data_IF_962082225912
#
_entry.id   IF_962082225912
#
_cell.length_a   1.000
_cell.length_b   1.000
_cell.length_c   1.000
_cell.angle_alpha   90.00
_cell.angle_beta   90.00
_cell.angle_gamma   90.00
#
_symmetry.space_group_name_H-M   'P 1'
#
loop_
_entity.id
_entity.type
_entity.pdbx_description
1 polymer ?
#
# COMPACT_ATOMS: atom_id res chain seq x y z
N UNK A 1 -5.44 -2.59 -4.96
CA UNK A 1 -4.54 -3.41 -4.65
C UNK A 1 -4.45 -3.37 -3.43
N UNK A 2 -4.44 -4.32 -2.51
CA UNK A 2 -4.32 -3.94 -1.06
C UNK A 2 -2.75 -4.77 -0.45
N UNK A 3 -2.17 -3.82 -0.02
CA UNK A 3 -0.56 -4.74 0.58
C UNK A 3 -0.88 -4.36 2.04
N UNK A 4 -0.35 -5.75 2.19
CA UNK A 4 0.01 -6.16 3.76
C UNK A 4 1.44 -7.13 3.53
N UNK A 5 2.11 -7.04 4.94
CA UNK A 5 3.26 -7.93 5.31
C UNK A 5 2.97 -9.07 4.94
N UNK A 6 1.85 -9.74 4.64
CA UNK A 6 1.85 -11.13 3.42
C UNK A 6 1.09 -10.90 2.50
N UNK A 7 1.25 -11.58 1.42
CA UNK A 7 0.71 -11.46 0.30
C UNK A 7 -0.82 -11.88 0.10
N UNK A 8 -1.18 -12.64 1.07
CA UNK A 8 -2.56 -12.99 1.64
C UNK A 8 -3.12 -13.05 2.46
N UNK A 9 -3.92 -12.17 3.40
CA UNK A 9 -4.02 -12.41 5.09
C UNK A 9 -5.34 -12.15 4.94
N UNK A 10 -6.18 -12.60 6.15
CA UNK A 10 -7.18 -13.48 6.63
C UNK A 10 -7.85 -11.75 6.75
N UNK A 11 -7.32 -10.83 7.48
CA UNK A 11 -7.45 -9.05 7.39
C UNK A 11 -7.67 -8.89 6.01
N UNK A 12 -6.91 -8.89 4.52
CA UNK A 12 -7.43 -8.24 3.44
C UNK A 12 -8.35 -8.47 3.03
N UNK A 13 -8.55 -10.37 2.96
CA UNK A 13 -10.34 -11.27 2.69
C UNK A 13 -11.27 -10.56 3.31
N UNK A 14 -10.94 -10.42 4.28
CA UNK A 14 -12.45 -10.18 5.27
C UNK A 14 -12.63 -8.34 4.69
N UNK A 15 -11.65 -7.48 5.06
CA UNK A 15 -11.59 -6.11 4.51
C UNK A 15 -12.33 -6.10 2.85
N UNK A 16 -11.93 -6.79 2.32
CA UNK A 16 -12.47 -6.80 0.68
C UNK A 16 -13.75 -7.73 0.62
N UNK A 17 -14.15 -8.68 1.48
CA UNK A 17 -15.45 -8.77 1.65
C UNK A 17 -16.57 -7.69 2.03
N UNK A 18 -16.16 -6.87 3.02
CA UNK A 18 -16.83 -5.74 3.64
C UNK A 18 -17.08 -4.58 2.77
N UNK A 19 -16.29 -4.56 1.71
CA UNK A 19 -16.42 -3.92 0.43
C UNK A 19 -17.30 -4.44 -0.53
N UNK A 20 -17.75 -5.64 -0.70
CA UNK A 20 -18.37 -6.33 -1.73
C UNK A 20 -17.91 -6.58 -2.84
N UNK A 21 -16.56 -6.80 -2.59
CA UNK A 21 -15.63 -7.58 -3.71
C UNK A 21 -15.99 -9.47 -3.88
N UNK A 22 -16.21 -9.93 -5.06
CA UNK A 22 -16.51 -10.83 -4.93
C UNK A 22 -15.22 -11.93 -5.39
N UNK A 23 -15.93 -13.02 -4.94
CA UNK A 23 -14.52 -14.19 -4.32
C UNK A 23 -13.78 -14.28 -5.68
N UNK A 24 -14.10 -14.49 -6.54
CA UNK A 24 -13.63 -14.90 -7.81
C UNK A 24 -12.75 -12.59 -8.26
N UNK A 25 -12.84 -11.71 -7.56
CA UNK A 25 -12.41 -10.85 -8.10
C UNK A 25 -11.50 -10.62 -6.85
N UNK A 26 -11.41 -10.56 -5.87
CA UNK A 26 -10.59 -10.98 -4.48
C UNK A 26 -9.33 -11.90 -4.71
N UNK A 27 -8.96 -12.73 -5.67
CA UNK A 27 -8.28 -13.14 -5.92
C UNK A 27 -7.02 -11.96 -7.23
N UNK A 28 -7.45 -11.34 -7.26
CA UNK A 28 -6.90 -10.02 -8.49
C UNK A 28 -6.65 -9.00 -7.74
N UNK A 29 -6.81 -8.69 -6.12
CA UNK A 29 -6.73 -7.51 -5.36
C UNK A 29 -5.80 -7.80 -4.60
N UNK A 30 -5.43 -9.11 -4.07
CA UNK A 30 -3.93 -9.38 -3.44
C UNK A 30 -3.10 -9.03 -4.16
N UNK A 31 -1.99 -8.66 -3.35
CA UNK A 31 -0.65 -8.67 -3.75
C UNK A 31 0.28 -9.75 -4.21
N UNK A 32 0.81 -9.81 -5.26
CA UNK A 32 1.66 -11.06 -5.56
C UNK A 32 2.53 -11.35 -4.68
N UNK A 33 2.95 -12.08 -4.59
CA UNK A 33 4.91 -12.74 -3.87
C UNK A 33 5.60 -12.28 -4.70
N UNK A 34 5.48 -12.42 -6.35
CA UNK A 34 6.60 -11.82 -6.85
C UNK A 34 6.41 -10.36 -7.09
N UNK A 35 5.98 -9.69 -6.27
CA UNK A 35 5.90 -8.13 -6.57
C UNK A 35 6.42 -7.58 -5.31
N UNK A 36 6.40 -8.64 -4.18
CA UNK A 36 7.35 -8.63 -2.57
C UNK A 36 8.42 -9.11 -2.50
N UNK A 37 9.77 -8.88 -2.12
CA UNK A 37 10.47 -8.71 -1.58
C UNK A 37 10.69 -8.69 0.33
N UNK A 38 10.43 -9.91 1.01
CA UNK A 38 10.96 -9.44 2.60
C UNK A 38 12.39 -10.01 2.95
N UNK A 39 12.97 -9.41 3.67
CA UNK A 39 14.11 -10.04 4.78
C UNK A 39 13.14 -9.90 6.08
N UNK A 40 14.17 -10.24 7.38
CA UNK A 40 14.06 -10.26 8.81
C UNK A 40 13.09 -8.56 9.36
N UNK A 41 13.76 -7.29 8.48
CA UNK A 41 14.17 -6.04 8.74
C UNK A 41 12.47 -5.11 7.82
N UNK A 42 12.44 -5.72 6.85
CA UNK A 42 11.36 -4.82 5.75
C UNK A 42 11.16 -5.89 5.14
N UNK A 43 9.52 -5.45 4.09
CA UNK A 43 9.23 -6.09 2.54
C UNK A 43 9.06 -5.01 2.18
N UNK A 44 10.00 -4.92 1.05
CA UNK A 44 9.64 -4.12 -0.36
C UNK A 44 8.63 -4.32 -1.54
N UNK A 45 7.79 -3.50 -1.66
CA UNK A 45 6.48 -4.03 -2.68
C UNK A 45 6.51 -3.14 -3.77
N UNK A 46 6.50 -3.72 -5.18
CA UNK A 46 6.67 -2.82 -6.51
C UNK A 46 4.83 -2.64 -6.79
N UNK A 47 4.62 -1.88 -6.12
CA UNK A 47 3.24 -2.01 -6.40
C UNK A 47 2.32 -1.39 -7.80
N UNK A 48 3.17 -0.73 -8.63
CA UNK A 48 2.64 -0.08 -9.68
C UNK A 48 4.30 -0.15 -10.72
N UNK A 49 4.37 -0.55 -11.70
CA UNK A 49 3.27 -0.94 -12.65
C UNK A 49 3.05 -3.02 -12.23
N UNK A 50 2.39 -3.39 -11.86
CA UNK A 50 2.65 -4.82 -11.43
C UNK A 50 2.74 -5.44 -12.87
N UNK A 51 3.86 -5.45 -13.53
CA UNK A 51 5.01 -6.39 -13.80
C UNK A 51 5.05 -7.78 -13.68
N UNK A 52 3.85 -8.25 -12.79
CA UNK A 52 4.40 -9.84 -12.14
C UNK A 52 2.65 -10.88 -12.56
N UNK A 53 2.36 -9.89 -13.31
CA UNK A 53 0.97 -11.08 -14.22
C UNK A 53 1.86 -11.45 -14.91
N UNK A 54 1.14 -12.95 -15.37
CA UNK A 54 1.64 -13.38 -17.05
C UNK A 54 1.40 -12.16 -18.01
N UNK A 55 2.11 -12.65 -18.81
CA UNK A 55 2.49 -11.08 -20.09
C UNK A 55 1.01 -11.15 -20.86
N UNK A 56 -0.27 -11.57 -20.57
CA UNK A 56 -1.06 -11.58 -20.60
C UNK A 56 -2.19 -10.33 -21.15
N UNK A 57 -2.37 -9.25 -20.63
CA UNK A 57 -3.05 -8.26 -20.59
C UNK A 57 -1.75 -6.69 -20.65
N UNK A 58 -0.68 -6.83 -21.26
CA UNK A 58 -0.02 -5.68 -22.23
C UNK A 58 -1.60 -5.21 -22.67
N UNK A 59 -2.01 -3.85 -22.71
CA UNK A 59 -3.03 -3.51 -24.23
C UNK A 59 -2.71 -4.17 -25.04
N UNK A 60 -2.80 -4.31 -26.13
CA UNK A 60 -2.41 -4.73 -27.46
C UNK A 60 -1.05 -3.67 -28.13
N UNK A 61 -0.15 -3.70 -28.47
CA UNK A 61 0.73 -2.51 -28.60
C UNK A 61 0.31 -2.34 -30.31
N UNK A 62 -0.74 -1.81 -30.16
CA UNK A 62 -1.56 -1.12 -32.18
C UNK A 62 0.03 0.06 -32.66
N UNK A 63 0.89 -0.08 -31.52
CA UNK A 63 2.18 1.12 -31.89
C UNK A 63 3.21 0.41 -32.50
N UNK A 64 3.81 1.33 -33.38
CA UNK A 64 5.21 0.95 -34.19
C UNK A 64 6.37 0.40 -32.88
N UNK A 65 7.04 -1.12 -33.12
CA UNK A 65 7.83 -1.52 -32.17
C UNK A 65 8.93 -0.69 -32.43
N UNK A 66 9.52 0.29 -31.95
CA UNK A 66 10.57 1.68 -32.34
C UNK A 66 10.20 2.47 -31.59
N UNK A 67 9.25 2.35 -31.04
CA UNK A 67 8.94 3.47 -29.73
C UNK A 67 8.37 2.89 -28.55
N UNK A 68 9.73 2.88 -27.93
CA UNK A 68 10.26 2.01 -26.49
C UNK A 68 8.83 2.84 -25.56
N UNK A 69 8.09 1.82 -24.92
CA UNK A 69 6.86 1.91 -24.23
C UNK A 69 7.12 2.88 -23.08
N UNK A 70 6.71 4.13 -23.16
CA UNK A 70 6.81 5.19 -21.81
C UNK A 70 6.97 4.06 -20.18
N UNK A 71 8.38 3.78 -20.05
CA UNK A 71 8.98 3.14 -18.85
C UNK A 71 8.27 3.93 -17.90
N UNK A 72 6.59 3.95 -16.99
CA UNK A 72 6.15 4.40 -16.27
C UNK A 72 7.13 4.13 -14.66
N UNK A 73 7.67 5.31 -13.54
CA UNK A 73 8.62 4.66 -12.69
C UNK A 73 7.72 3.55 -11.84
N UNK A 74 8.38 2.68 -11.29
CA UNK A 74 7.37 1.78 -10.64
C UNK A 74 7.66 2.42 -8.97
N UNK A 75 6.15 2.06 -8.18
CA UNK A 75 5.57 2.60 -7.02
C UNK A 75 6.01 1.60 -5.77
N UNK A 76 7.46 2.42 -5.43
CA UNK A 76 7.62 1.28 -4.25
C UNK A 76 7.17 1.81 -2.88
N UNK A 77 6.35 0.55 -2.60
CA UNK A 77 5.82 0.63 -0.70
C UNK A 77 6.82 -0.10 -0.07
N UNK A 78 7.88 0.92 1.13
CA UNK A 78 8.09 -0.56 2.21
C UNK A 78 7.39 -0.90 3.44
N UNK A 79 7.22 -1.71 4.09
CA UNK A 79 6.31 -1.97 5.37
C UNK A 79 7.61 -2.73 6.00
N UNK A 80 8.52 -1.90 6.89
CA UNK A 80 9.16 -1.45 7.46
C UNK A 80 8.83 -1.34 9.08
N UNK A 81 9.28 -2.46 9.75
CA UNK A 81 9.16 -2.05 10.90
C UNK A 81 10.46 -2.41 12.11
N UNK A 82 11.54 -2.51 11.31
CA UNK A 82 12.99 -2.24 12.09
C UNK A 82 13.36 -0.92 12.04
N UNK A 83 14.30 -0.22 13.18
CA UNK A 83 14.50 0.78 13.06
C UNK A 83 15.63 1.47 11.73
N UNK A 84 16.75 0.40 12.04
CA UNK A 84 17.69 0.67 10.70
C UNK A 84 17.38 0.23 9.72
N UNK A 85 16.73 -0.34 9.07
CA UNK A 85 15.95 -0.64 7.63
C UNK A 85 14.96 0.49 6.77
N UNK A 86 14.72 1.28 8.61
CA UNK A 86 13.29 2.28 8.40
C UNK A 86 14.14 3.82 8.06
N UNK A 87 15.43 4.08 8.23
CA UNK A 87 16.40 4.86 8.29
C UNK A 87 16.98 4.91 6.64
N UNK A 88 17.10 3.34 5.64
CA UNK A 88 17.79 3.08 4.86
C UNK A 88 16.31 3.02 3.50
N UNK A 89 15.49 2.86 3.85
CA UNK A 89 14.10 2.84 3.08
C UNK A 89 13.53 4.02 3.01
N UNK A 90 13.40 4.84 3.98
CA UNK A 90 13.05 6.49 4.49
C UNK A 90 13.19 7.36 2.84
N UNK A 91 14.77 7.24 2.16
CA UNK A 91 15.11 7.77 1.21
C UNK A 91 15.09 7.52 -0.06
N UNK A 92 14.27 6.53 -0.37
CA UNK A 92 14.42 5.12 -1.62
C UNK A 92 13.22 4.67 -2.13
N UNK A 93 12.38 4.97 -1.31
CA UNK A 93 10.90 3.94 -1.62
C UNK A 93 9.92 5.76 -1.89
N UNK A 94 8.39 5.02 -2.26
CA UNK A 94 8.26 6.20 -2.78
C UNK A 94 7.02 6.40 -1.90
N UNK A 95 6.66 5.54 -0.75
CA UNK A 95 5.89 5.01 -0.06
C UNK A 95 6.75 4.49 1.59
N UNK A 96 6.45 5.20 2.66
CA UNK A 96 6.66 4.16 3.68
C UNK A 96 5.39 3.98 4.26
N UNK A 97 5.51 2.61 5.40
CA UNK A 97 4.11 2.16 6.15
C UNK A 97 5.26 1.87 7.31
N UNK A 98 5.10 2.04 8.41
CA UNK A 98 5.92 1.87 9.51
C UNK A 98 5.37 1.74 10.81
N UNK A 99 5.73 0.91 11.81
CA UNK A 99 4.46 0.85 12.77
C UNK A 99 5.35 2.00 13.82
N UNK A 100 6.73 2.57 13.77
CA UNK A 100 7.63 3.36 14.16
C UNK A 100 7.54 4.68 14.19
N UNK A 101 7.98 5.64 14.79
CA UNK A 101 7.95 7.16 14.37
C UNK A 101 8.92 7.49 13.33
N UNK A 102 8.57 7.90 12.49
CA UNK A 102 9.16 8.33 10.71
C UNK A 102 9.94 9.61 11.55
N UNK A 103 11.60 9.61 10.91
CA UNK A 103 12.19 11.16 10.82
C UNK A 103 11.59 12.01 10.49
N UNK A 104 11.77 13.52 11.20
CA UNK A 104 11.22 14.41 10.70
C UNK A 104 12.04 14.87 8.99
N UNK A 105 13.03 14.51 9.28
CA UNK A 105 14.18 14.75 7.93
C UNK A 105 13.57 13.48 6.87
N UNK A 106 12.29 12.15 6.92
CA UNK A 106 12.24 11.15 5.94
C UNK A 106 11.82 11.75 4.42
N UNK A 107 12.40 11.41 3.13
CA UNK A 107 12.78 11.71 2.55
C UNK A 107 11.26 11.36 1.21
N UNK A 108 10.86 10.10 1.91
CA UNK A 108 9.88 9.79 1.15
C UNK A 108 8.52 10.21 1.14
N UNK A 109 8.16 10.67 0.02
CA UNK A 109 6.87 11.34 -0.74
C UNK A 109 5.71 11.13 0.15
N UNK A 110 5.93 9.89 0.67
CA UNK A 110 4.58 9.16 1.38
C UNK A 110 4.62 8.70 2.95
N UNK A 111 4.45 8.95 4.02
CA UNK A 111 5.26 8.34 4.90
C UNK A 111 3.53 8.33 5.76
N UNK A 112 3.50 6.98 6.20
CA UNK A 112 2.32 6.38 6.87
C UNK A 112 3.31 5.71 8.68
N UNK A 113 3.56 6.40 9.07
CA UNK A 113 4.02 6.09 10.45
C UNK A 113 3.05 5.95 11.43
N UNK A 114 3.77 5.77 12.70
CA UNK A 114 2.48 4.91 14.03
C UNK A 114 2.03 6.49 14.44
N UNK A 115 2.06 7.74 14.45
CA UNK A 115 1.38 8.85 14.72
C UNK A 115 0.29 9.10 13.23
N UNK A 116 0.29 8.52 12.30
CA UNK A 116 -0.75 8.81 11.47
C UNK A 116 -1.47 7.21 11.53
N UNK A 117 -0.71 6.22 11.65
CA UNK A 117 -1.85 4.68 11.68
C UNK A 117 -2.41 5.18 13.19
N UNK A 118 -1.69 5.52 14.42
CA UNK A 118 -2.90 5.77 15.42
C UNK A 118 -4.04 6.48 15.13
N UNK A 119 -4.22 7.61 14.33
CA UNK A 119 -5.19 8.20 13.81
C UNK A 119 -6.35 7.92 12.84
N UNK A 120 -5.62 6.87 11.86
CA UNK A 120 -6.23 6.16 10.54
C UNK A 120 -6.65 4.86 10.92
N UNK A 121 -5.94 4.20 12.13
CA UNK A 121 -5.75 3.04 11.95
C UNK A 121 -5.49 2.09 10.52
N UNK A 122 -5.51 1.22 10.26
CA UNK A 122 -4.86 0.21 8.59
C UNK A 122 -5.38 0.93 7.57
N UNK A 123 -4.69 1.02 6.80
CA UNK A 123 -4.85 1.86 5.53
C UNK A 123 -5.26 0.85 3.99
N UNK A 124 -5.97 0.82 3.62
CA UNK A 124 -6.21 0.56 2.14
C UNK A 124 -5.67 1.29 0.94
N UNK A 125 -4.67 0.73 -0.28
CA UNK A 125 -4.53 1.48 -1.26
C UNK A 125 -4.86 1.28 -2.05
N UNK A 126 -5.34 1.99 -2.99
CA UNK A 126 -6.23 1.63 -4.35
C UNK A 126 -5.39 2.68 -5.60
N UNK A 127 -4.74 1.84 -6.39
CA UNK A 127 -4.13 2.24 -7.50
C UNK A 127 -4.90 2.27 -8.71
N UNK A 128 -5.55 3.25 -9.32
CA UNK A 128 -5.82 2.92 -10.22
C UNK A 128 -5.32 3.32 -11.35
N UNK A 129 -4.93 2.45 -12.62
CA UNK A 129 -4.28 2.57 -13.89
C UNK A 129 -4.39 3.80 -14.98
N UNK A 130 -3.38 4.60 -15.06
CA UNK A 130 -3.33 5.66 -15.97
C UNK A 130 -2.59 5.07 -17.13
N UNK A 131 -3.00 5.21 -18.48
CA UNK A 131 -2.33 5.01 -19.44
C UNK A 131 -1.08 6.27 -19.80
N UNK A 132 0.32 5.39 -19.67
CA UNK A 132 0.94 6.41 -20.11
C UNK A 132 1.33 7.29 -18.86
N UNK A 133 0.87 7.34 -17.95
CA UNK A 133 0.86 7.93 -16.54
C UNK A 133 1.06 7.38 -15.15
N UNK A 134 1.66 7.84 -14.13
CA UNK A 134 1.13 7.36 -12.65
C UNK A 134 0.11 7.14 -12.13
N UNK A 135 -0.07 5.79 -11.74
CA UNK A 135 -1.39 5.35 -10.86
C UNK A 135 -2.16 6.47 -10.09
N UNK A 136 -3.43 6.56 -10.32
CA UNK A 136 -4.02 7.66 -9.04
C UNK A 136 -3.71 6.39 -8.10
N UNK A 137 -3.58 7.25 -6.72
CA UNK A 137 -3.45 6.79 -5.91
C UNK A 137 -4.97 7.11 -4.92
N UNK A 138 -5.59 6.52 -4.10
CA UNK A 138 -6.99 6.57 -3.00
C UNK A 138 -6.45 5.77 -1.93
N UNK A 139 -6.25 6.20 -0.57
CA UNK A 139 -6.27 5.64 0.56
C UNK A 139 -7.32 5.95 1.01
N UNK A 140 -8.21 4.65 2.02
CA UNK A 140 -9.15 4.52 2.62
C UNK A 140 -8.52 3.96 4.09
N UNK A 141 -8.97 4.87 5.08
CA UNK A 141 -8.78 4.48 6.16
C UNK A 141 -9.94 3.42 6.82
N UNK A 142 -9.17 2.27 8.00
CA UNK A 142 -10.34 0.91 8.39
C UNK A 142 -11.47 1.44 9.04
N UNK A 143 -11.19 2.39 9.20
CA UNK A 143 -12.49 3.33 9.95
C UNK A 143 -12.73 4.95 10.14
N UNK A 144 -14.22 4.98 9.94
CA UNK A 144 -14.55 6.60 9.86
C UNK A 144 -14.14 7.54 11.16
N UNK A 145 -14.01 6.75 12.23
CA UNK A 145 -14.14 7.02 13.17
C UNK A 145 -13.58 5.71 14.57
N UNK A 146 -12.60 6.44 15.24
CA UNK A 146 -11.86 5.66 16.33
C UNK A 146 -13.17 5.16 17.00
N UNK A 147 -12.36 3.33 16.63
CA UNK A 147 -13.43 2.54 17.57
C UNK A 147 -13.42 2.53 19.22
N UNK A 148 -14.41 2.01 20.26
CA UNK A 148 -14.27 2.42 21.84
C UNK A 148 -13.44 1.42 21.59
N UNK A 149 -12.62 0.02 21.63
CA UNK A 149 -11.88 -0.56 21.98
C UNK A 149 -10.60 -0.51 21.15
N UNK A 150 -10.24 0.17 19.82
CA UNK A 150 -9.14 0.77 19.95
C UNK A 150 -7.75 1.52 20.68
N UNK A 151 -6.86 0.18 21.17
CA UNK A 151 -5.82 0.75 21.85
C UNK A 151 -5.18 1.84 22.12
N UNK A 152 -4.44 2.72 23.01
CA UNK A 152 -3.82 4.09 23.21
C UNK A 152 -4.94 4.94 22.54
N UNK A 153 -5.76 5.26 22.69
CA UNK A 153 -6.94 6.09 22.37
C UNK A 153 -5.87 7.76 23.12
N UNK A 154 -5.61 8.54 22.06
CA UNK A 154 -4.97 9.95 22.44
C UNK A 154 -6.48 10.76 23.69
N UNK A 155 -5.96 10.73 25.04
CA UNK A 155 -6.86 11.09 25.85
C UNK A 155 -7.46 12.75 25.77
N UNK A 156 -7.89 13.22 24.19
CA UNK A 156 -8.63 14.30 24.27
C UNK A 156 -9.99 13.88 22.87
N UNK A 157 -10.22 12.50 22.24
CA UNK A 157 -11.31 11.82 21.32
C UNK A 157 -12.49 11.51 22.50
N UNK A 158 -13.07 12.89 22.42
CA UNK A 158 -14.51 12.21 23.31
C UNK A 158 -15.50 11.77 22.13
N UNK A 159 -16.32 11.13 22.84
CA UNK A 159 -16.93 10.37 21.32
C UNK A 159 -18.34 10.36 22.09
N UNK A 160 -19.03 11.87 20.90
CA UNK A 160 -20.25 11.91 21.44
C UNK A 160 -21.27 10.77 20.53
N UNK A 161 -21.92 10.41 21.20
CA UNK A 161 -23.29 9.31 20.50
C UNK A 161 -24.37 10.61 20.47
N UNK A 162 -25.22 10.60 19.30
CA UNK A 162 -26.39 11.58 18.94
C UNK A 162 -27.25 10.02 18.77
#
# INVERSE_FOLDING_TARGET
>A
MMVTPRPSSFLADVWLRAEGVSAKERANRHLSRRLMSCDEQACIVAAYPATGGNRAQAPPATGDPTVGAPTIPALTVSLVSDPSALEQDCGRVDMMVTPLTAPVSCAAPYVFDARHLARTGALALYLDPRQGAPPRLTLRPSYTAIRPWTPNRPSGFQTTFQ
#
